data_IF_233518020536
#
_entry.id   IF_233518020536
#
_cell.length_a   1.000
_cell.length_b   1.000
_cell.length_c   1.000
_cell.angle_alpha   90.00
_cell.angle_beta   90.00
_cell.angle_gamma   90.00
#
_symmetry.space_group_name_H-M   'P 1'
#
loop_
_entity.id
_entity.type
_entity.pdbx_description
1 polymer ?
#
# COMPACT_ATOMS: atom_id res chain seq x y z
N UNK A 1 58.09 -19.52 -53.68
CA UNK A 1 58.93 -19.18 -51.89
C UNK A 1 58.17 -17.69 -51.41
N UNK A 2 57.76 -18.37 -50.29
CA UNK A 2 57.49 -16.79 -49.66
C UNK A 2 56.75 -15.86 -49.47
N UNK A 3 55.43 -15.45 -48.54
CA UNK A 3 55.37 -15.64 -47.15
C UNK A 3 54.00 -15.16 -47.31
N UNK A 4 53.26 -15.48 -46.44
CA UNK A 4 51.86 -15.30 -45.87
C UNK A 4 51.79 -14.24 -44.85
N UNK A 5 51.17 -13.29 -45.07
CA UNK A 5 51.06 -12.19 -43.94
C UNK A 5 49.71 -12.09 -43.97
N UNK A 6 48.61 -12.53 -43.29
CA UNK A 6 47.61 -12.64 -42.50
C UNK A 6 47.63 -11.56 -41.14
N UNK A 7 47.05 -10.17 -41.54
CA UNK A 7 47.02 -9.13 -40.47
C UNK A 7 45.46 -9.64 -39.68
N UNK A 8 45.53 -10.73 -38.59
CA UNK A 8 44.39 -10.57 -37.92
C UNK A 8 44.25 -9.33 -37.05
N UNK A 9 43.09 -8.02 -37.26
CA UNK A 9 42.75 -7.51 -36.02
C UNK A 9 42.01 -8.02 -35.08
N UNK A 10 42.55 -8.45 -34.11
CA UNK A 10 41.82 -8.92 -33.15
C UNK A 10 40.88 -7.10 -32.13
N UNK A 11 39.91 -7.43 -32.24
CA UNK A 11 38.89 -6.44 -31.65
C UNK A 11 38.84 -6.57 -30.15
N UNK A 12 40.01 -6.36 -29.07
CA UNK A 12 39.22 -6.36 -27.92
C UNK A 12 38.52 -5.71 -27.14
N UNK A 13 37.12 -6.66 -27.12
CA UNK A 13 36.20 -5.76 -26.11
C UNK A 13 36.16 -6.35 -24.71
N UNK A 14 36.44 -5.03 -24.02
CA UNK A 14 36.67 -5.21 -22.57
C UNK A 14 34.98 -5.44 -22.03
N UNK A 15 35.13 -6.61 -21.64
CA UNK A 15 33.82 -6.80 -20.95
C UNK A 15 33.98 -5.76 -19.44
N UNK A 16 33.37 -5.21 -19.43
CA UNK A 16 33.42 -4.15 -18.49
C UNK A 16 32.16 -4.94 -17.29
N UNK A 17 32.61 -5.78 -16.24
CA UNK A 17 31.47 -6.46 -15.50
C UNK A 17 31.36 -5.24 -14.54
N UNK A 18 30.08 -4.91 -14.78
CA UNK A 18 29.78 -3.99 -14.11
C UNK A 18 28.84 -4.55 -12.51
N UNK A 19 29.76 -4.55 -11.45
CA UNK A 19 29.09 -4.83 -10.02
C UNK A 19 27.87 -4.20 -9.62
N UNK A 20 27.16 -4.66 -9.80
CA UNK A 20 25.73 -4.59 -9.63
C UNK A 20 25.46 -4.44 -7.72
N UNK A 21 25.79 -3.44 -7.52
CA UNK A 21 25.87 -3.49 -6.31
C UNK A 21 24.23 -3.42 -6.09
N UNK A 22 23.73 -4.64 -5.15
CA UNK A 22 22.30 -4.65 -5.02
C UNK A 22 21.77 -3.79 -4.13
N UNK A 23 21.21 -2.96 -4.59
CA UNK A 23 20.66 -1.89 -3.84
C UNK A 23 19.53 -2.53 -2.62
N UNK A 24 19.87 -2.19 -1.48
CA UNK A 24 18.72 -2.31 -0.31
C UNK A 24 17.16 -1.90 -0.90
N UNK A 25 16.11 -2.74 -0.74
CA UNK A 25 15.00 -2.25 -0.67
C UNK A 25 14.36 -1.66 0.96
N UNK A 26 14.50 -0.35 0.01
CA UNK A 26 13.78 0.41 0.87
C UNK A 26 12.27 0.13 1.73
N UNK A 27 11.56 0.08 3.01
CA UNK A 27 9.82 -0.34 2.96
C UNK A 27 9.60 0.83 3.90
N UNK A 28 8.69 1.69 3.69
CA UNK A 28 7.85 2.69 4.28
C UNK A 28 6.38 1.74 4.81
N UNK A 29 6.04 1.42 6.18
CA UNK A 29 5.30 0.69 6.33
C UNK A 29 3.92 1.70 7.37
N UNK A 30 3.45 1.69 7.00
CA UNK A 30 1.92 2.95 7.28
C UNK A 30 1.13 1.88 8.05
N UNK A 31 1.07 1.71 9.17
CA UNK A 31 -0.18 1.51 10.10
C UNK A 31 -1.79 2.35 10.45
N UNK A 32 -2.62 2.48 10.24
CA UNK A 32 -4.23 3.06 10.10
C UNK A 32 -4.32 1.92 10.68
N UNK A 33 -6.34 2.62 11.54
CA UNK A 33 -6.87 2.00 12.07
C UNK A 33 -8.05 2.09 10.93
N UNK A 34 -8.92 1.30 10.55
CA UNK A 34 -10.58 1.65 9.60
C UNK A 34 -11.00 2.90 9.69
N UNK A 35 -11.09 3.98 8.66
CA UNK A 35 -11.57 4.90 8.46
C UNK A 35 -13.15 4.89 7.90
N UNK A 36 -13.32 3.87 7.69
CA UNK A 36 -14.44 3.32 7.38
C UNK A 36 -15.22 3.04 8.78
N UNK A 37 -14.62 2.52 9.53
CA UNK A 37 -14.80 1.48 10.88
C UNK A 37 -15.81 0.95 10.86
N UNK A 38 -15.81 -0.42 10.40
CA UNK A 38 -16.72 -1.39 10.59
C UNK A 38 -17.39 -1.86 11.32
N UNK A 39 -16.65 -1.59 12.53
CA UNK A 39 -16.65 -2.29 14.06
C UNK A 39 -15.98 -3.44 13.92
N UNK A 40 -15.55 -4.37 13.33
CA UNK A 40 -14.62 -5.61 13.48
C UNK A 40 -14.03 -5.76 14.42
N UNK A 41 -12.73 -4.70 14.22
CA UNK A 41 -11.86 -4.50 15.59
C UNK A 41 -11.96 -4.62 17.06
N UNK A 42 -11.16 -5.45 17.40
CA UNK A 42 -11.52 -5.98 18.76
C UNK A 42 -11.18 -4.45 20.11
N UNK A 43 -10.30 -3.62 19.16
CA UNK A 43 -10.04 -2.03 19.90
C UNK A 43 -11.35 -1.58 19.49
N UNK A 44 -12.10 -1.06 19.99
CA UNK A 44 -13.00 0.67 19.73
C UNK A 44 -12.41 2.11 19.17
N UNK A 45 -12.28 2.49 18.29
CA UNK A 45 -11.93 4.03 18.33
C UNK A 45 -12.35 4.97 18.22
N UNK A 46 -12.46 6.03 18.35
CA UNK A 46 -13.70 6.85 18.35
C UNK A 46 -13.95 7.24 16.46
N UNK A 47 -14.53 7.37 16.27
CA UNK A 47 -14.88 7.90 14.99
C UNK A 47 -14.78 9.12 14.69
N UNK A 48 -14.38 9.68 13.86
CA UNK A 48 -14.24 10.95 12.66
C UNK A 48 -14.56 10.79 11.22
N UNK A 49 -15.42 11.99 10.58
CA UNK A 49 -15.43 11.82 9.25
C UNK A 49 -14.44 11.86 8.47
N UNK A 50 -14.07 11.16 7.90
CA UNK A 50 -12.34 10.77 7.05
C UNK A 50 -12.95 12.27 6.13
N UNK A 51 -14.06 12.19 5.76
CA UNK A 51 -14.31 13.03 4.55
C UNK A 51 -14.91 14.74 4.72
N UNK A 52 -14.26 14.88 6.37
CA UNK A 52 -14.06 15.81 6.19
C UNK A 52 -13.41 16.92 5.99
N UNK A 53 -13.51 18.44 5.68
CA UNK A 53 -12.19 19.11 5.08
C UNK A 53 -11.16 19.27 5.55
N UNK A 54 -11.28 18.97 6.79
CA UNK A 54 -9.29 18.67 7.75
C UNK A 54 -8.98 17.28 7.62
N UNK A 55 -9.78 16.69 7.50
CA UNK A 55 -9.56 14.84 7.34
C UNK A 55 -9.03 14.71 5.71
N UNK A 56 -9.39 15.94 4.79
CA UNK A 56 -8.96 15.77 3.34
C UNK A 56 -7.78 16.70 3.49
N UNK A 57 -7.35 17.79 3.66
CA UNK A 57 -5.72 18.15 4.05
C UNK A 57 -5.23 17.36 4.59
N UNK A 58 -5.72 17.02 5.96
CA UNK A 58 -4.47 15.75 6.32
C UNK A 58 -4.08 14.53 5.36
N UNK A 59 -4.80 13.90 4.40
CA UNK A 59 -4.57 13.72 3.49
C UNK A 59 -4.05 13.67 2.62
N UNK A 60 -3.97 14.37 2.28
CA UNK A 60 -3.51 15.63 0.99
C UNK A 60 -1.89 15.68 1.31
N UNK A 61 -1.39 16.40 2.45
CA UNK A 61 -0.28 16.08 3.50
C UNK A 61 0.75 14.59 3.73
N UNK A 62 -0.48 13.56 3.68
CA UNK A 62 0.47 12.49 4.36
C UNK A 62 0.63 12.14 3.07
N UNK A 63 0.07 11.96 1.59
CA UNK A 63 0.00 11.52 0.71
C UNK A 63 1.05 12.12 -0.45
N UNK A 64 1.54 13.44 0.11
CA UNK A 64 2.38 14.24 -0.28
C UNK A 64 3.69 14.11 0.07
N UNK A 65 3.92 13.37 1.40
CA UNK A 65 4.86 13.16 1.96
C UNK A 65 5.34 11.57 1.83
N UNK A 66 4.50 10.40 1.35
CA UNK A 66 4.69 9.34 0.81
C UNK A 66 4.82 9.50 -0.44
N UNK A 67 4.45 10.26 -1.50
CA UNK A 67 5.12 10.48 -2.83
C UNK A 67 6.38 10.57 -2.57
N UNK A 68 7.14 11.92 -1.92
CA UNK A 68 8.41 12.43 -1.83
C UNK A 68 9.32 11.40 -1.23
N UNK A 69 9.13 9.75 -0.59
CA UNK A 69 9.28 8.74 -0.49
C UNK A 69 9.85 8.23 -1.79
N UNK A 70 9.14 8.71 -3.12
CA UNK A 70 9.45 8.09 -4.45
C UNK A 70 9.25 6.72 -4.49
N UNK A 71 8.41 5.92 -3.80
CA UNK A 71 7.58 4.71 -3.78
C UNK A 71 7.60 4.10 -5.63
N UNK A 72 8.00 2.82 -5.75
CA UNK A 72 8.05 2.07 -6.71
C UNK A 72 6.93 1.08 -6.97
N UNK A 73 6.22 1.07 -6.01
CA UNK A 73 5.10 0.12 -5.31
C UNK A 73 4.61 0.55 -4.59
N UNK A 74 3.02 0.47 -4.07
CA UNK A 74 2.15 0.65 -2.90
C UNK A 74 1.43 -0.65 -3.05
N UNK A 75 1.61 -0.90 -1.55
CA UNK A 75 0.34 -2.48 -1.17
C UNK A 75 -0.71 -2.14 -0.25
N UNK A 76 -1.83 -2.66 -0.52
CA UNK A 76 -2.89 -2.52 0.69
C UNK A 76 -3.60 -3.69 0.65
N UNK A 77 -4.22 -3.25 2.24
CA UNK A 77 -5.17 -4.65 2.37
C UNK A 77 -6.04 -4.70 1.71
N UNK A 78 -6.05 -5.42 0.52
CA UNK A 78 -6.97 -5.80 -0.32
C UNK A 78 -6.89 -7.47 -0.82
N UNK A 79 -7.61 -8.56 -0.52
CA UNK A 79 -7.30 -10.10 -1.07
C UNK A 79 -6.46 -10.02 -2.04
N UNK A 80 -5.06 -10.56 -1.47
CA UNK A 80 -4.43 -10.80 -2.93
C UNK A 80 -4.87 -11.71 -4.06
N UNK A 81 -5.73 -12.21 -3.91
CA UNK A 81 -6.66 -13.23 -5.05
C UNK A 81 -7.74 -12.19 -5.86
N UNK A 82 -7.90 -11.52 -5.09
CA UNK A 82 -8.81 -10.17 -6.34
C UNK A 82 -7.93 -8.76 -6.89
N UNK A 83 -6.59 -8.94 -7.39
CA UNK A 83 -5.80 -7.76 -7.87
C UNK A 83 -6.99 -7.46 -8.86
N UNK A 84 -7.37 -8.17 -9.64
CA UNK A 84 -8.34 -7.50 -10.81
C UNK A 84 -9.25 -6.48 -10.41
N UNK A 85 -10.44 -6.96 -9.59
CA UNK A 85 -10.78 -5.91 -8.77
C UNK A 85 -10.34 -4.75 -8.50
N UNK A 86 -9.02 -5.01 -7.79
CA UNK A 86 -8.22 -3.56 -7.34
C UNK A 86 -8.22 -2.76 -8.48
N UNK A 87 -7.59 -3.53 -9.36
CA UNK A 87 -6.92 -2.83 -10.60
C UNK A 87 -8.06 -1.86 -11.36
N UNK A 88 -9.21 -2.11 -11.30
CA UNK A 88 -10.85 -1.73 -11.87
C UNK A 88 -10.88 -0.80 -11.67
N UNK A 89 -10.96 -0.42 -10.25
CA UNK A 89 -11.30 -0.03 -9.41
C UNK A 89 -10.19 1.35 -9.20
N UNK A 90 -8.59 1.33 -8.70
CA UNK A 90 -7.87 2.06 -9.06
C UNK A 90 -7.79 2.84 -10.64
N UNK A 91 -8.18 1.90 -11.28
CA UNK A 91 -7.95 2.88 -13.21
C UNK A 91 -9.04 3.49 -13.09
N UNK A 92 -10.17 3.53 -12.68
CA UNK A 92 -11.58 4.18 -12.30
C UNK A 92 -11.24 5.74 -11.42
N UNK A 93 -10.01 5.52 -10.68
CA UNK A 93 -9.37 6.57 -9.86
C UNK A 93 -8.64 7.31 -10.55
N UNK A 94 -7.51 6.49 -11.27
CA UNK A 94 -6.91 7.58 -12.07
C UNK A 94 -7.19 8.23 -13.10
N UNK A 95 -8.60 8.07 -13.88
CA UNK A 95 -9.26 8.55 -14.58
C UNK A 95 -10.72 9.66 -14.28
N UNK A 96 -10.23 9.97 -13.08
CA UNK A 96 -11.69 10.63 -12.09
C UNK A 96 -12.92 10.51 -12.59
N UNK A 97 -13.09 9.24 -12.63
CA UNK A 97 -14.58 8.66 -12.54
C UNK A 97 -14.92 7.51 -11.17
N UNK A 98 -13.91 7.91 -10.37
CA UNK A 98 -14.07 6.73 -9.31
C UNK A 98 -15.23 7.35 -8.40
N UNK A 99 -15.60 8.64 -8.03
CA UNK A 99 -16.57 9.03 -6.90
C UNK A 99 -17.61 8.77 -7.38
N UNK A 100 -17.79 8.94 -9.19
CA UNK A 100 -19.15 9.03 -9.79
C UNK A 100 -19.77 7.24 -9.91
N UNK A 101 -18.52 6.60 -9.96
CA UNK A 101 -18.97 5.19 -10.15
C UNK A 101 -19.22 4.61 -8.72
N UNK A 102 -19.02 5.22 -7.55
CA UNK A 102 -19.36 4.94 -6.18
C UNK A 102 -20.87 5.06 -5.90
N UNK A 103 -20.95 6.55 -6.02
CA UNK A 103 -22.36 7.13 -6.01
C UNK A 103 -23.44 6.26 -6.38
N UNK A 104 -22.84 6.06 -7.80
CA UNK A 104 -23.55 5.47 -8.96
C UNK A 104 -24.36 3.73 -8.24
N UNK A 105 -23.41 2.81 -8.19
CA UNK A 105 -23.32 1.55 -7.88
C UNK A 105 -23.57 1.60 -6.38
N UNK A 106 -23.41 1.59 -5.58
CA UNK A 106 -23.18 1.50 -4.39
C UNK A 106 -24.10 2.69 -3.12
N UNK A 107 -24.39 3.80 -3.76
CA UNK A 107 -25.24 4.49 -2.75
C UNK A 107 -26.82 3.83 -2.45
N UNK A 108 -26.61 4.22 -0.89
CA UNK A 108 -27.77 3.33 -0.27
C UNK A 108 -27.25 1.97 0.20
N UNK A 109 -26.63 1.07 -0.42
CA UNK A 109 -25.95 0.22 -0.07
C UNK A 109 -25.41 0.02 1.50
N UNK A 110 -24.93 -1.40 1.98
CA UNK A 110 -24.40 -1.22 2.82
C UNK A 110 -22.89 -1.36 2.50
N UNK A 111 -22.20 -1.38 1.48
CA UNK A 111 -21.03 -1.61 0.37
C UNK A 111 -20.78 0.06 0.32
N UNK A 112 -21.43 1.12 1.00
CA UNK A 112 -21.14 2.63 0.44
C UNK A 112 -20.13 2.66 1.14
N UNK A 113 -20.23 2.77 2.68
CA UNK A 113 -18.83 3.75 2.91
C UNK A 113 -17.63 2.97 3.28
N UNK A 114 -17.92 1.19 2.48
CA UNK A 114 -16.32 0.88 2.41
C UNK A 114 -15.77 1.12 1.00
N UNK A 115 -16.72 1.20 0.03
CA UNK A 115 -15.74 2.54 -1.39
C UNK A 115 -15.77 3.71 -1.44
N UNK A 116 -16.44 4.42 0.07
CA UNK A 116 -16.28 5.71 -0.20
C UNK A 116 -15.09 5.75 0.90
N UNK A 117 -15.41 5.51 2.00
CA UNK A 117 -14.53 6.17 3.41
C UNK A 117 -13.63 5.16 3.66
N UNK A 118 -13.04 4.17 2.90
CA UNK A 118 -11.94 3.40 3.42
C UNK A 118 -10.59 3.70 3.14
N UNK A 119 -9.50 3.73 3.79
CA UNK A 119 -8.42 4.03 3.61
C UNK A 119 -7.37 3.79 2.32
N UNK A 120 -7.85 2.43 1.68
CA UNK A 120 -7.25 1.87 0.34
C UNK A 120 -7.37 2.86 -0.48
N UNK A 121 -8.83 3.71 -0.52
CA UNK A 121 -9.31 4.49 -1.25
C UNK A 121 -8.42 5.77 -1.09
N UNK A 122 -9.04 6.23 0.06
CA UNK A 122 -8.66 7.73 1.05
C UNK A 122 -7.44 7.93 1.08
N UNK A 123 -6.21 6.63 1.01
CA UNK A 123 -4.90 6.98 1.31
C UNK A 123 -4.18 6.39 0.50
N UNK A 124 -4.39 4.94 0.15
CA UNK A 124 -3.73 4.36 -0.83
C UNK A 124 -3.49 4.53 -2.38
N UNK A 125 -4.84 4.80 -2.73
CA UNK A 125 -4.76 5.43 -4.21
C UNK A 125 -4.47 6.62 -4.43
N UNK A 126 -4.81 7.64 -3.46
CA UNK A 126 -4.18 8.97 -3.18
C UNK A 126 -2.77 8.89 -3.15
N UNK A 127 -2.02 8.48 -2.53
CA UNK A 127 -0.79 8.23 -3.01
C UNK A 127 -0.28 7.70 -3.93
N UNK A 128 -0.55 6.26 -4.43
CA UNK A 128 0.08 5.71 -5.61
C UNK A 128 -0.20 7.01 -7.23
N UNK A 129 -1.56 7.45 -6.96
CA UNK A 129 -1.58 8.57 -7.97
C UNK A 129 -0.59 10.04 -7.40
N UNK A 130 -0.14 10.28 -6.60
CA UNK A 130 0.76 11.35 -6.93
C UNK A 130 2.02 10.86 -6.74
N UNK A 131 2.19 10.02 -6.40
CA UNK A 131 3.81 8.74 -6.88
C UNK A 131 3.31 8.60 -8.10
N UNK A 132 2.90 8.68 -9.46
CA UNK A 132 2.73 8.56 -10.47
C UNK A 132 2.51 7.24 -10.63
N UNK A 133 2.25 5.76 -10.11
CA UNK A 133 2.07 4.24 -10.11
C UNK A 133 0.73 4.23 -11.14
N UNK A 134 1.03 3.40 -11.99
CA UNK A 134 -0.07 2.90 -12.54
C UNK A 134 -0.87 1.27 -12.16
N UNK A 135 -0.56 1.44 -10.64
CA UNK A 135 -1.07 0.19 -10.02
C UNK A 135 -1.48 0.53 -8.62
N UNK A 136 -1.84 -0.47 -8.13
CA UNK A 136 -1.64 -0.76 -6.24
C UNK A 136 -2.00 -2.13 -6.11
N UNK A 137 -1.23 -2.19 -5.10
CA UNK A 137 -0.93 -3.63 -5.00
C UNK A 137 -1.90 -5.16 -3.99
N UNK A 138 -1.94 -5.66 -4.07
CA UNK A 138 -3.03 -6.17 -2.74
C UNK A 138 -2.33 -7.40 -2.39
N UNK A 139 -1.99 -7.30 -0.92
CA UNK A 139 -1.56 -8.10 -0.24
C UNK A 139 -2.54 -8.94 1.14
N UNK A 140 -3.73 -8.39 1.27
CA UNK A 140 -4.48 -8.82 2.28
C UNK A 140 -4.09 -10.45 1.93
N UNK A 141 -3.77 -11.23 3.30
CA UNK A 141 -4.04 -12.53 3.19
C UNK A 141 -4.95 -13.22 4.94
N UNK A 142 -6.13 -13.85 4.87
CA UNK A 142 -6.44 -14.25 6.25
C UNK A 142 -5.51 -14.78 7.33
N UNK A 143 -5.50 -13.98 8.22
CA UNK A 143 -4.51 -14.64 8.98
C UNK A 143 -5.04 -14.83 10.46
N UNK A 144 -5.00 -15.87 11.47
CA UNK A 144 -5.69 -15.82 12.37
C UNK A 144 -4.56 -15.33 12.99
N UNK A 145 -5.36 -14.31 13.62
CA UNK A 145 -4.11 -13.42 14.58
C UNK A 145 -4.46 -13.83 16.51
N UNK A 146 -3.38 -14.21 16.12
CA UNK A 146 -3.05 -15.25 17.70
C UNK A 146 -3.59 -14.42 19.74
N UNK A 147 -4.79 -13.55 19.07
CA UNK A 147 -5.21 -12.62 20.37
C UNK A 147 -4.79 -13.06 21.65
N UNK A 148 -5.73 -14.23 21.94
CA UNK A 148 -4.82 -14.79 23.02
C UNK A 148 -3.26 -15.16 23.73
N UNK A 149 -2.41 -15.60 22.78
CA UNK A 149 -1.02 -15.66 22.87
C UNK A 149 -0.67 -14.43 23.11
N UNK A 150 -0.65 -13.16 22.15
CA UNK A 150 -0.49 -11.99 22.43
C UNK A 150 -0.65 -11.38 24.06
N UNK A 151 -1.67 -11.74 24.05
CA UNK A 151 -2.23 -11.21 25.54
C UNK A 151 -1.71 -12.27 26.68
N UNK A 152 -1.49 -13.40 26.79
CA UNK A 152 -0.38 -14.04 27.90
C UNK A 152 0.93 -13.83 27.72
N UNK A 153 1.72 -13.34 26.68
CA UNK A 153 2.54 -12.65 26.61
C UNK A 153 2.77 -11.52 27.06
N UNK A 154 1.64 -10.23 27.30
CA UNK A 154 2.01 -9.26 27.54
C UNK A 154 1.66 -8.97 29.01
N UNK A 155 1.09 -10.45 29.88
CA UNK A 155 0.95 -10.81 30.91
C UNK A 155 2.19 -11.00 31.78
N UNK A 156 2.83 -11.76 31.10
CA UNK A 156 3.73 -12.92 31.20
C UNK A 156 4.78 -11.82 31.64
N UNK A 157 5.57 -11.10 30.61
CA UNK A 157 6.19 -9.53 30.26
C UNK A 157 6.05 -8.64 31.26
N UNK A 158 5.11 -8.71 32.34
CA UNK A 158 4.65 -7.73 33.57
C UNK A 158 3.88 -6.22 32.77
N UNK A 159 3.86 -6.83 31.84
CA UNK A 159 3.22 -5.05 30.75
C UNK A 159 1.48 -4.99 31.09
N UNK A 160 0.72 -4.89 32.21
CA UNK A 160 -0.34 -4.78 32.36
C UNK A 160 -1.18 -3.47 31.88
N UNK A 161 -0.24 -2.39 31.77
CA UNK A 161 -0.82 -1.26 31.47
C UNK A 161 -1.37 -1.15 30.14
N UNK A 162 -0.81 -1.87 29.14
CA UNK A 162 -1.09 -2.23 27.95
C UNK A 162 -2.02 -3.01 28.05
N UNK A 163 -2.46 -4.22 29.06
CA UNK A 163 -3.28 -4.85 28.76
C UNK A 163 -4.79 -4.16 29.32
N UNK A 164 -4.47 -3.19 29.92
CA UNK A 164 -5.77 -2.85 30.16
C UNK A 164 -6.22 -1.50 29.29
N UNK A 165 -5.34 -0.87 28.25
CA UNK A 165 -5.27 0.24 27.21
C UNK A 165 -6.35 -0.91 26.20
N UNK A 166 -6.12 -2.07 25.88
CA UNK A 166 -6.40 -3.36 24.69
C UNK A 166 -7.73 -3.77 25.31
N UNK A 167 -8.32 -4.08 26.37
CA UNK A 167 -9.30 -4.34 26.32
C UNK A 167 -10.59 -3.29 26.83
#
# INVERSE_FOLDING_TARGET
>A
MNKLYKQLLFTLSLMSTTLVIQAQTQVLLIGTFHFHNPGGDVVKMNSFDIMSPTAQTELENITDKIAKFHPDKIFVEWDYKDQKGLDSLYKLYLDGKYDSFVEKKYKGTTGYNFFKKNEIMQLGFRAAKKAGLNQVNAIDYPMNIPFDTVMKVINASGQTSLMNEIN
#
